data_IF_660888435065
#
_entry.id   IF_660888435065
#
_cell.length_a   1.000
_cell.length_b   1.000
_cell.length_c   1.000
_cell.angle_alpha   90.00
_cell.angle_beta   90.00
_cell.angle_gamma   90.00
#
_symmetry.space_group_name_H-M   'P 1'
#
loop_
_entity.id
_entity.type
_entity.pdbx_description
1 polymer ?
#
# COMPACT_ATOMS: atom_id res chain seq x y z
N UNK A 1 12.79 -3.90 17.60
CA UNK A 1 11.58 -4.31 16.88
C UNK A 1 11.58 -4.15 15.90
N UNK A 2 11.98 -4.89 15.02
CA UNK A 2 12.13 -5.42 13.69
C UNK A 2 10.28 -5.46 12.96
N UNK A 3 8.98 -5.01 13.40
CA UNK A 3 7.89 -5.17 12.74
C UNK A 3 8.21 -5.48 10.96
N UNK A 4 7.45 -6.08 10.45
CA UNK A 4 7.65 -6.26 9.22
C UNK A 4 6.81 -5.29 8.50
N UNK A 5 7.22 -4.25 7.51
CA UNK A 5 6.90 -2.88 6.83
C UNK A 5 5.86 -3.05 6.38
N UNK A 6 5.61 -3.94 5.75
CA UNK A 6 3.70 -4.02 4.94
C UNK A 6 2.73 -4.15 6.66
N UNK A 7 3.07 -5.12 7.38
CA UNK A 7 2.40 -4.90 8.68
C UNK A 7 2.50 -3.67 9.31
N UNK A 8 3.64 -3.01 9.59
CA UNK A 8 3.56 -1.49 9.91
C UNK A 8 2.58 -0.68 8.90
N UNK A 9 2.82 -0.75 7.85
CA UNK A 9 1.72 0.30 7.17
C UNK A 9 -0.07 0.30 6.98
N UNK A 10 0.11 -1.11 7.01
CA UNK A 10 -1.32 -1.91 7.32
C UNK A 10 -1.87 -1.62 8.90
N UNK A 11 -0.84 -1.81 9.84
CA UNK A 11 -1.49 -0.85 11.29
C UNK A 11 -2.29 0.55 11.73
N UNK A 12 -1.42 1.30 10.55
CA UNK A 12 -0.81 3.01 10.44
C UNK A 12 -2.76 3.07 9.54
N UNK A 13 -2.85 2.06 8.45
CA UNK A 13 -4.12 2.35 7.49
C UNK A 13 -5.04 1.50 8.50
N UNK A 14 -5.95 2.56 9.01
CA UNK A 14 -7.32 1.55 9.22
C UNK A 14 -8.52 1.67 8.37
N UNK A 15 -8.38 0.21 8.01
CA UNK A 15 -9.22 -0.13 6.63
C UNK A 15 -10.48 1.05 6.50
N UNK A 16 -11.13 1.34 7.43
CA UNK A 16 -12.73 2.55 7.61
C UNK A 16 -11.96 3.74 7.52
N UNK A 17 -10.38 4.15 7.75
CA UNK A 17 -10.43 5.60 7.76
C UNK A 17 -10.87 5.60 5.80
N UNK A 18 -10.79 7.45 6.41
CA UNK A 18 -11.31 7.91 5.26
C UNK A 18 -10.29 8.06 3.86
N UNK A 19 -10.47 8.54 2.65
CA UNK A 19 -9.53 8.75 1.73
C UNK A 19 -8.01 9.40 1.81
N UNK A 20 -8.68 10.51 2.31
CA UNK A 20 -7.37 11.27 3.16
C UNK A 20 -6.41 10.71 4.08
N UNK A 21 -6.69 10.22 4.67
CA UNK A 21 -5.79 9.68 5.58
C UNK A 21 -5.43 8.14 5.17
N UNK A 22 -5.92 7.62 4.74
CA UNK A 22 -5.03 6.38 3.64
C UNK A 22 -3.95 7.07 2.54
N UNK A 23 -4.26 8.28 1.83
CA UNK A 23 -3.31 8.82 1.07
C UNK A 23 -2.04 9.36 1.47
N UNK A 24 -2.68 10.29 2.81
CA UNK A 24 -1.37 10.68 3.57
C UNK A 24 -0.02 9.44 4.42
N UNK A 25 -0.72 8.20 4.27
CA UNK A 25 -0.21 7.28 5.23
C UNK A 25 0.59 6.81 3.59
N UNK A 26 0.26 6.29 2.71
CA UNK A 26 0.64 6.20 1.62
C UNK A 26 2.02 7.12 1.36
N UNK A 27 1.28 8.49 1.19
CA UNK A 27 2.66 9.12 0.90
C UNK A 27 3.53 9.32 1.81
N UNK A 28 3.60 9.48 2.87
CA UNK A 28 4.46 9.30 4.14
C UNK A 28 5.34 8.07 4.08
N UNK A 29 5.00 6.88 3.90
CA UNK A 29 5.73 5.66 3.76
C UNK A 29 6.70 5.54 2.42
N UNK A 30 6.24 6.33 1.18
CA UNK A 30 6.84 6.17 0.13
C UNK A 30 8.04 7.30 0.21
N UNK A 31 7.89 8.50 0.90
CA UNK A 31 9.02 9.67 1.60
C UNK A 31 9.87 8.85 2.10
N UNK A 32 9.42 8.09 3.25
CA UNK A 32 10.57 7.07 4.46
C UNK A 32 10.98 6.13 4.00
N UNK A 33 10.56 5.41 3.08
CA UNK A 33 10.88 3.69 2.69
C UNK A 33 11.87 3.68 1.53
N UNK A 34 11.14 5.09 0.53
CA UNK A 34 11.05 4.89 -0.83
C UNK A 34 10.21 4.01 -1.64
N UNK A 35 10.12 4.22 -3.06
CA UNK A 35 9.01 3.22 -3.69
C UNK A 35 8.34 4.43 -4.89
N UNK A 36 7.51 3.92 -5.28
CA UNK A 36 6.49 4.81 -5.83
C UNK A 36 5.01 4.95 -5.56
N UNK A 37 4.58 6.65 -5.49
CA UNK A 37 3.09 6.85 -5.38
C UNK A 37 2.83 7.92 -6.42
N UNK A 38 2.36 7.63 -7.62
CA UNK A 38 2.45 8.64 -8.41
C UNK A 38 1.02 8.23 -9.94
N UNK A 39 0.55 9.34 -9.96
CA UNK A 39 -0.03 9.28 -11.62
C UNK A 39 0.51 8.85 -12.87
N UNK A 40 0.13 7.77 -13.38
CA UNK A 40 0.35 7.87 -14.96
C UNK A 40 -0.39 8.27 -15.92
N UNK A 41 0.16 8.46 -17.62
CA UNK A 41 -0.15 8.58 -18.21
C UNK A 41 -1.24 7.81 -18.58
N UNK A 42 -2.51 7.97 -19.14
CA UNK A 42 -3.25 7.42 -19.45
C UNK A 42 -4.98 6.68 -18.73
N UNK A 43 -4.92 7.62 -17.20
CA UNK A 43 -5.86 7.84 -16.59
C UNK A 43 -5.38 6.58 -15.63
N UNK A 44 -4.11 5.99 -14.98
CA UNK A 44 -3.96 4.76 -14.45
C UNK A 44 -2.76 5.44 -13.21
N UNK A 45 -3.10 4.72 -11.85
CA UNK A 45 -2.42 5.19 -11.14
C UNK A 45 -1.62 3.91 -10.53
N UNK A 46 -0.31 4.24 -9.59
CA UNK A 46 0.64 3.57 -9.72
C UNK A 46 1.03 3.55 -8.26
N UNK A 47 1.37 2.43 -7.75
CA UNK A 47 1.59 1.86 -6.20
C UNK A 47 2.62 1.15 -6.25
N UNK A 48 3.91 1.76 -5.42
CA UNK A 48 4.84 0.60 -5.39
C UNK A 48 5.90 0.59 -4.41
N UNK A 49 5.25 -0.19 -3.13
CA UNK A 49 5.74 -0.16 -1.97
C UNK A 49 6.25 -1.80 -1.27
N UNK A 50 7.58 -1.25 -0.63
CA UNK A 50 7.50 -2.71 -0.15
C UNK A 50 7.82 -4.19 -0.95
N UNK A 51 7.93 -3.58 -2.49
CA UNK A 51 7.73 -4.92 -2.99
C UNK A 51 5.95 -5.32 -3.72
N UNK A 52 5.42 -4.64 -3.34
CA UNK A 52 4.16 -4.90 -4.06
C UNK A 52 3.55 -3.29 -4.92
N UNK A 53 3.86 -3.94 -6.06
CA UNK A 53 3.48 -2.81 -7.25
C UNK A 53 1.80 -3.19 -7.39
N UNK A 54 1.53 -2.20 -8.09
CA UNK A 54 -0.34 -2.04 -8.66
C UNK A 54 -0.11 -1.49 -9.13
N UNK A 55 -1.57 -1.08 -10.19
CA UNK A 55 -1.85 -0.45 -11.69
C UNK A 55 -3.46 -0.12 -11.46
N UNK A 56 -3.89 1.06 -11.02
CA UNK A 56 -5.75 0.90 -11.11
C UNK A 56 -5.90 2.38 -12.47
N UNK A 57 -6.84 2.53 -12.34
CA UNK A 57 -7.55 2.99 -13.00
C UNK A 57 -7.76 4.40 -12.25
N UNK A 58 -8.09 4.53 -10.93
CA UNK A 58 -7.91 5.47 -9.57
C UNK A 58 -6.62 5.20 -8.75
N UNK A 59 -6.82 6.43 -7.82
CA UNK A 59 -5.62 6.24 -6.73
C UNK A 59 -6.21 5.28 -5.66
N UNK A 60 -7.99 5.67 -5.72
CA UNK A 60 -8.50 5.14 -4.50
C UNK A 60 -8.82 3.74 -4.75
N UNK A 61 -8.48 3.20 -6.30
CA UNK A 61 -8.64 1.96 -6.75
C UNK A 61 -7.67 1.21 -5.97
N UNK A 62 -6.30 1.89 -6.12
CA UNK A 62 -5.02 2.07 -6.76
C UNK A 62 -4.65 1.31 -4.30
N UNK A 63 -5.13 2.12 -3.69
CA UNK A 63 -5.25 1.64 -1.85
C UNK A 63 -5.63 0.61 -2.13
N UNK A 64 -7.05 0.31 -2.88
CA UNK A 64 -7.93 -1.26 -2.41
C UNK A 64 -6.94 -1.81 -2.41
N UNK A 65 -6.63 -1.73 -4.14
CA UNK A 65 -5.58 -3.24 -4.45
C UNK A 65 -4.45 -3.07 -3.62
N UNK A 66 -3.95 -2.24 -3.46
CA UNK A 66 -2.48 -2.54 -2.37
C UNK A 66 -2.61 -3.00 -1.13
N UNK A 67 -3.62 -2.68 -0.55
CA UNK A 67 -4.02 -3.46 1.15
C UNK A 67 -4.77 -5.01 0.59
N UNK A 68 -5.27 -5.02 -0.49
CA UNK A 68 -5.88 -6.47 -0.63
C UNK A 68 -4.48 -7.11 -0.82
N UNK A 69 -3.34 -7.02 -1.90
CA UNK A 69 -2.26 -7.48 -2.26
C UNK A 69 -1.12 -7.68 -1.15
N UNK A 70 -0.94 -6.62 0.33
CA UNK A 70 -0.41 -6.39 1.42
C UNK A 70 -0.87 -7.87 2.22
N UNK A 71 -2.27 -7.48 2.61
CA UNK A 71 -2.98 -8.68 3.62
C UNK A 71 -2.69 -10.34 2.89
N UNK A 72 -2.67 -10.33 1.16
CA UNK A 72 -2.90 -11.81 0.79
C UNK A 72 -1.15 -12.01 1.16
N UNK A 73 -0.10 -11.50 0.79
CA UNK A 73 1.47 -11.48 0.88
C UNK A 73 1.81 -11.76 2.50
N UNK A 74 1.26 -10.86 3.32
CA UNK A 74 1.16 -10.97 5.12
C UNK A 74 0.58 -12.65 5.44
N UNK A 75 -0.66 -13.19 4.60
CA UNK A 75 -0.96 -14.67 4.89
C UNK A 75 0.11 -16.12 4.01
N UNK A 76 0.72 -15.76 3.07
CA UNK A 76 1.57 -16.36 2.57
C UNK A 76 2.47 -16.55 3.48
N UNK A 77 3.07 -15.42 4.18
CA UNK A 77 4.24 -15.03 4.59
C UNK A 77 4.24 -16.19 6.11
N UNK A 78 2.82 -15.63 6.61
CA UNK A 78 2.75 -16.27 8.21
C UNK A 78 1.84 -17.72 8.01
N UNK A 79 1.47 -18.38 6.90
CA UNK A 79 1.50 -19.76 6.70
C UNK A 79 2.42 -20.95 6.36
N UNK A 80 3.73 -20.26 6.47
CA UNK A 80 4.87 -21.14 6.22
C UNK A 80 5.43 -21.46 7.67
N UNK A 81 4.50 -22.09 8.62
CA UNK A 81 4.96 -22.34 9.91
C UNK A 81 4.44 -23.64 9.97
#
# INVERSE_FOLDING_TARGET
MNGDPIQNLLNRINPQSDFATKHDAFVAETLECGGSYQAQAGNTFMIDLHGIRVLANSEANAHELWLRAANIQMRRLGGAA
#
